data_IF_358301725310
#
_entry.id   IF_358301725310
#
_cell.length_a   1.000
_cell.length_b   1.000
_cell.length_c   1.000
_cell.angle_alpha   90.00
_cell.angle_beta   90.00
_cell.angle_gamma   90.00
#
_symmetry.space_group_name_H-M   'P 1'
#
loop_
_entity.id
_entity.type
_entity.pdbx_description
1 polymer ?
#
# COMPACT_ATOMS: atom_id res chain seq x y z
N UNK A 1 17.84 12.79 -5.86
CA UNK A 1 16.99 11.74 -6.06
C UNK A 1 16.64 11.16 -6.89
N UNK A 2 16.20 9.44 -6.94
CA UNK A 2 15.97 8.61 -8.08
C UNK A 2 14.75 9.31 -8.42
N UNK A 3 15.27 9.28 -9.85
CA UNK A 3 14.09 10.36 -10.67
C UNK A 3 12.85 9.70 -11.11
N UNK A 4 12.60 8.34 -10.56
CA UNK A 4 11.30 7.39 -10.95
C UNK A 4 11.13 6.62 -9.37
N UNK A 5 11.27 7.62 -7.92
CA UNK A 5 10.81 6.75 -6.63
C UNK A 5 9.90 8.15 -6.40
N UNK A 6 8.81 7.97 -6.44
CA UNK A 6 7.83 8.62 -5.69
C UNK A 6 7.94 7.94 -4.10
N UNK A 7 8.53 8.40 -3.03
CA UNK A 7 8.68 8.11 -1.71
C UNK A 7 8.01 9.84 -1.17
N UNK A 8 6.99 9.72 -0.78
CA UNK A 8 6.70 10.66 0.73
C UNK A 8 7.44 10.87 1.78
N UNK A 9 7.80 11.96 2.65
CA UNK A 9 8.77 11.97 3.53
C UNK A 9 8.44 11.45 5.07
N UNK A 10 7.17 11.24 5.10
CA UNK A 10 5.86 10.49 5.91
C UNK A 10 6.21 8.72 5.74
N UNK A 11 7.27 8.23 4.67
CA UNK A 11 7.11 6.92 4.63
C UNK A 11 8.40 6.23 5.33
N UNK A 12 8.05 5.12 6.03
CA UNK A 12 8.94 4.63 6.83
C UNK A 12 9.67 3.49 6.15
N UNK A 13 10.57 3.27 5.81
CA UNK A 13 11.75 1.96 5.63
C UNK A 13 12.51 1.38 6.75
N UNK A 14 12.18 0.00 6.37
CA UNK A 14 13.37 -0.46 6.97
C UNK A 14 14.77 -0.72 6.75
N UNK A 15 15.67 -1.81 6.86
CA UNK A 15 16.90 -2.09 6.69
C UNK A 15 16.94 -2.83 5.10
N UNK A 16 18.01 -2.56 4.20
CA UNK A 16 17.76 -3.50 3.06
C UNK A 16 16.58 -3.49 2.17
N UNK A 17 15.58 -2.25 2.32
CA UNK A 17 14.18 -2.12 1.83
C UNK A 17 14.75 -2.47 0.18
N UNK A 18 14.46 -3.45 -0.79
CA UNK A 18 14.83 -2.90 -2.43
C UNK A 18 13.40 -2.66 -2.93
N UNK A 19 13.79 -0.99 -4.02
CA UNK A 19 12.88 -0.42 -4.25
C UNK A 19 13.04 -0.44 -5.92
N UNK A 20 12.22 -0.63 -6.78
CA UNK A 20 12.15 -0.89 -8.37
C UNK A 20 11.83 0.48 -8.14
N UNK A 21 12.20 1.03 -9.80
CA UNK A 21 11.80 2.38 -10.13
C UNK A 21 9.49 2.21 -10.35
N UNK A 22 9.21 3.47 -10.42
CA UNK A 22 7.94 4.14 -11.25
C UNK A 22 7.09 2.81 -10.01
N UNK A 23 7.52 3.68 -8.18
CA UNK A 23 6.54 3.15 -7.40
C UNK A 23 5.65 4.48 -7.01
N UNK A 24 5.07 4.17 -5.92
CA UNK A 24 4.30 5.43 -5.09
C UNK A 24 4.26 4.93 -4.06
N UNK A 25 4.87 5.72 -3.01
CA UNK A 25 4.53 5.14 -1.96
C UNK A 25 4.25 6.74 -0.48
N UNK A 26 3.46 6.41 0.44
CA UNK A 26 2.95 7.64 0.91
C UNK A 26 2.51 6.86 2.29
N UNK A 27 2.73 7.57 3.62
CA UNK A 27 2.12 7.27 4.86
C UNK A 27 1.84 5.58 4.94
N UNK A 28 3.04 4.78 4.59
CA UNK A 28 3.19 3.47 4.67
C UNK A 28 4.09 3.39 5.36
N UNK A 29 4.35 1.77 6.25
CA UNK A 29 5.53 1.32 6.68
C UNK A 29 6.01 -0.40 5.90
N UNK A 30 7.33 -0.30 5.43
CA UNK A 30 7.72 -0.97 5.03
C UNK A 30 9.06 -1.52 5.75
N UNK A 31 8.86 -3.27 6.18
CA UNK A 31 9.63 -3.71 7.11
C UNK A 31 10.71 -4.35 6.53
N UNK A 32 12.48 -4.37 7.15
CA UNK A 32 13.44 -5.16 6.96
C UNK A 32 13.66 -5.95 5.52
N UNK A 33 14.44 -5.61 4.72
CA UNK A 33 14.98 -6.88 3.27
C UNK A 33 13.56 -7.17 3.01
N UNK A 34 12.34 -6.52 2.39
CA UNK A 34 11.35 -6.40 1.67
C UNK A 34 11.50 -5.92 0.41
N UNK A 35 10.88 -6.45 -0.64
CA UNK A 35 11.29 -5.99 -2.09
C UNK A 35 10.01 -5.60 -2.71
N UNK A 36 10.09 -4.25 -3.17
CA UNK A 36 9.03 -3.85 -3.60
C UNK A 36 9.08 -3.74 -5.26
N UNK A 37 8.00 -4.37 -6.54
CA UNK A 37 8.45 -4.22 -7.23
C UNK A 37 8.03 -2.86 -8.24
N UNK A 38 7.97 -2.60 -9.28
CA UNK A 38 7.89 -1.60 -10.46
C UNK A 38 6.13 -1.64 -10.15
N UNK A 39 5.79 -0.17 -10.01
CA UNK A 39 4.14 -0.19 -11.12
C UNK A 39 3.75 -0.47 -9.62
N UNK A 40 4.03 -0.24 -8.22
CA UNK A 40 3.26 -1.00 -6.73
C UNK A 40 3.31 0.54 -6.26
N UNK A 41 2.19 0.45 -6.05
CA UNK A 41 1.71 1.85 -4.77
C UNK A 41 0.97 0.85 -3.55
N UNK A 42 1.69 1.75 -2.60
CA UNK A 42 1.15 1.75 -1.20
C UNK A 42 0.54 2.98 -0.33
N UNK A 43 -0.50 2.85 0.10
CA UNK A 43 -1.08 3.82 0.55
C UNK A 43 -0.81 4.30 2.17
N UNK A 44 -1.07 5.31 2.71
CA UNK A 44 -1.30 5.75 4.16
C UNK A 44 -1.61 4.59 5.18
N UNK A 45 -0.96 4.87 6.36
CA UNK A 45 -1.74 3.44 7.39
C UNK A 45 -1.34 2.01 6.93
N UNK A 46 -0.74 1.71 5.23
CA UNK A 46 -0.46 0.33 5.23
C UNK A 46 0.48 -0.21 5.91
N UNK A 47 1.15 -1.27 6.16
CA UNK A 47 2.30 -1.89 6.88
C UNK A 47 2.32 -3.26 6.06
N UNK A 48 3.62 -3.58 5.86
CA UNK A 48 4.20 -4.51 4.68
C UNK A 48 5.08 -4.86 5.94
N UNK A 49 5.42 -6.36 6.28
CA UNK A 49 6.35 -6.70 7.05
C UNK A 49 7.53 -7.24 6.42
N UNK A 50 8.50 -7.90 7.30
CA UNK A 50 10.08 -7.88 6.74
C UNK A 50 10.10 -9.26 5.55
N UNK A 51 11.12 -8.75 4.83
CA UNK A 51 11.69 -10.03 3.97
C UNK A 51 10.00 -10.58 2.89
N UNK A 52 9.39 -9.20 2.78
CA UNK A 52 8.11 -9.34 1.97
C UNK A 52 9.03 -9.48 0.36
N UNK A 53 7.84 -10.25 -0.56
CA UNK A 53 7.94 -9.56 -2.16
C UNK A 53 6.67 -9.34 -2.55
N UNK A 54 6.51 -7.90 -2.76
CA UNK A 54 5.82 -7.50 -3.70
C UNK A 54 5.75 -7.42 -4.81
N UNK A 55 5.10 -7.91 -5.97
CA UNK A 55 5.69 -7.83 -7.14
C UNK A 55 4.73 -6.80 -8.03
N UNK A 56 5.21 -6.54 -9.09
CA UNK A 56 4.76 -5.78 -9.77
C UNK A 56 3.28 -5.56 -10.13
N UNK A 57 2.92 -3.61 -10.39
CA UNK A 57 1.62 -3.26 -10.57
C UNK A 57 0.52 -4.08 -9.35
N UNK A 58 0.80 -4.34 -7.96
CA UNK A 58 0.53 -4.35 -6.52
C UNK A 58 -0.22 -2.89 -6.27
N UNK A 59 -1.29 -3.11 -5.82
CA UNK A 59 -2.13 -2.21 -5.05
C UNK A 59 -2.52 -2.61 -3.63
N UNK A 60 -1.63 -1.97 -2.49
CA UNK A 60 -1.82 -1.96 -1.25
C UNK A 60 -2.66 -0.34 -0.83
N UNK A 61 -3.95 -1.01 -0.55
CA UNK A 61 -5.21 -0.30 -0.18
C UNK A 61 -4.70 0.13 1.68
N UNK A 62 -5.22 1.45 1.61
CA UNK A 62 -5.08 2.38 3.22
C UNK A 62 -5.60 0.99 4.48
N UNK A 63 -4.46 0.94 5.37
CA UNK A 63 -4.88 -0.06 6.66
C UNK A 63 -4.31 -1.62 5.91
N UNK A 64 -4.32 -1.90 5.21
CA UNK A 64 -3.85 -3.00 4.36
C UNK A 64 -2.42 -3.32 5.73
N UNK A 65 -2.74 -4.75 6.32
CA UNK A 65 -1.35 -5.22 6.63
C UNK A 65 -1.09 -6.78 6.23
N UNK A 66 -0.02 -6.59 5.60
CA UNK A 66 0.84 -7.79 4.93
C UNK A 66 2.04 -8.24 5.81
N UNK A 67 1.65 -9.31 6.47
CA UNK A 67 2.80 -10.11 7.37
C UNK A 67 3.88 -10.26 7.14
N UNK A 68 4.86 -10.55 7.97
CA UNK A 68 6.04 -11.28 7.41
C UNK A 68 6.14 -12.49 6.30
N UNK A 69 7.50 -12.21 6.02
CA UNK A 69 7.88 -13.34 4.63
C UNK A 69 6.39 -13.94 3.72
N UNK A 70 5.40 -12.81 3.80
CA UNK A 70 4.31 -12.77 2.68
C UNK A 70 5.16 -12.54 1.27
N UNK A 71 4.54 -13.73 -0.07
CA UNK A 71 4.43 -13.39 -1.41
C UNK A 71 3.69 -13.02 -1.71
N UNK A 72 3.56 -11.51 -2.43
CA UNK A 72 2.15 -11.02 -3.11
C UNK A 72 2.89 -10.92 -4.53
N UNK A 73 1.60 -11.71 -5.53
CA UNK A 73 1.87 -11.79 -6.68
C UNK A 73 1.46 -10.38 -7.84
N UNK A 74 1.82 -10.56 -9.12
CA UNK A 74 1.80 -9.57 -9.91
C UNK A 74 0.13 -9.01 -9.69
N UNK A 75 -0.11 -7.74 -10.12
CA UNK A 75 -0.89 -7.43 -10.53
C UNK A 75 -2.48 -7.85 -9.03
N UNK A 76 -2.10 -7.54 -7.65
CA UNK A 76 -3.08 -8.24 -6.68
C UNK A 76 -3.23 -6.64 -6.12
N UNK A 77 -4.38 -6.44 -6.16
CA UNK A 77 -5.51 -5.69 -5.90
C UNK A 77 -6.12 -5.98 -4.30
N UNK A 78 -5.33 -5.43 -3.08
CA UNK A 78 -6.34 -5.26 -2.07
C UNK A 78 -6.84 -4.33 -2.01
N UNK A 79 -8.10 -4.52 -1.25
CA UNK A 79 -9.41 -3.20 -1.08
C UNK A 79 -9.40 -3.28 0.55
N UNK A 80 -10.12 -1.93 0.95
CA UNK A 80 -9.91 -1.99 3.09
C UNK A 80 -11.50 -1.07 2.99
N UNK A 81 -12.48 -1.51 1.67
CA UNK A 81 -13.76 -1.54 2.38
C UNK A 81 -14.49 -2.24 1.79
N UNK A 82 -15.43 -2.87 2.48
CA UNK A 82 -16.27 -4.45 2.94
C UNK A 82 -17.69 -4.00 1.78
N UNK A 83 -17.75 -2.52 1.59
CA UNK A 83 -18.61 -2.28 0.44
C UNK A 83 -18.54 -0.61 -0.59
N UNK A 84 -17.71 -0.52 -0.96
CA UNK A 84 -17.45 0.31 -1.78
C UNK A 84 -18.58 0.80 -2.62
N UNK A 85 -18.69 2.18 -2.48
CA UNK A 85 -19.63 3.33 -3.30
C UNK A 85 -19.12 4.28 -3.68
N UNK A 86 -19.46 5.18 -4.47
CA UNK A 86 -19.19 6.35 -4.56
C UNK A 86 -19.99 7.39 -4.25
N UNK A 87 -21.26 7.06 -3.70
CA UNK A 87 -22.35 8.00 -3.39
C UNK A 87 -22.77 7.07 -1.80
N UNK A 88 -22.96 8.27 -0.85
CA UNK A 88 -23.80 8.36 0.44
C UNK A 88 -25.28 7.84 -0.44
N UNK A 89 -25.69 7.12 1.04
CA UNK A 89 -27.75 6.47 0.89
C UNK A 89 -28.50 7.81 0.26
N UNK A 90 -27.87 9.32 0.82
CA UNK A 90 -28.62 10.13 0.17
C UNK A 90 -28.27 10.68 -1.46
N UNK A 91 -27.46 10.06 -2.07
CA UNK A 91 -27.05 10.31 -3.45
C UNK A 91 -25.71 11.34 -3.69
N UNK A 92 -25.42 12.16 -2.58
CA UNK A 92 -23.91 12.94 -2.52
C UNK A 92 -22.90 11.92 -2.72
N UNK A 93 -21.72 12.89 -2.87
CA UNK A 93 -20.42 11.79 -3.08
C UNK A 93 -19.91 11.48 -1.56
N UNK A 94 -19.34 10.44 -1.66
CA UNK A 94 -18.83 9.73 -0.45
C UNK A 94 -17.29 10.18 -0.87
N UNK A 95 -16.94 11.19 0.63
CA UNK A 95 -15.59 11.55 0.84
C UNK A 95 -14.55 10.74 1.83
N UNK A 96 -12.86 10.96 2.12
CA UNK A 96 -12.84 10.76 2.96
C UNK A 96 -13.17 10.02 4.24
N UNK A 97 -14.19 11.01 4.88
CA UNK A 97 -14.41 10.69 6.21
C UNK A 97 -16.25 9.59 5.97
N UNK A 98 -16.31 8.86 5.26
CA UNK A 98 -17.13 8.55 4.70
C UNK A 98 -16.77 6.87 4.55
N UNK A 99 -15.93 6.64 4.37
CA UNK A 99 -14.99 5.60 4.62
C UNK A 99 -14.05 4.96 6.04
N UNK A 100 -14.85 3.46 6.50
CA UNK A 100 -14.21 3.26 7.78
C UNK A 100 -12.82 2.55 7.62
N UNK A 101 -11.70 2.78 7.62
CA UNK A 101 -10.54 1.77 7.35
C UNK A 101 -11.18 0.63 8.62
N UNK A 102 -10.73 -0.42 8.26
CA UNK A 102 -10.60 -1.99 8.82
C UNK A 102 -9.18 -2.45 9.00
N UNK A 103 -8.64 -3.09 9.99
CA UNK A 103 -6.86 -3.66 10.31
C UNK A 103 -7.46 -4.85 8.92
N UNK A 104 -7.10 -4.84 8.06
CA UNK A 104 -7.17 -6.22 7.62
C UNK A 104 -5.97 -7.07 8.04
N UNK A 105 -5.65 -8.79 7.58
CA UNK A 105 -4.76 -9.27 8.42
C UNK A 105 -4.55 -10.45 7.21
#
# INVERSE_FOLDING_TARGET
MSDFLCIAADVKLGKDVRLAKFINLYGCEIGDETKIGAFVEIQKNAFVGRRCKVSSHTFICEGVTIEDAVFVGHGVTFINDPYPRATAASGALQTEEDWHVERTL
#
